data_IF_004527113426
#
_entry.id   IF_004527113426
#
_cell.length_a   1.000
_cell.length_b   1.000
_cell.length_c   1.000
_cell.angle_alpha   90.00
_cell.angle_beta   90.00
_cell.angle_gamma   90.00
#
_symmetry.space_group_name_H-M   'P 1'
#
loop_
_entity.id
_entity.type
_entity.pdbx_description
1 polymer ?
#
# COMPACT_ATOMS: atom_id res chain seq x y z
N UNK A 1 18.06 2.22 -10.24
CA UNK A 1 17.87 3.52 -9.38
C UNK A 1 16.69 2.66 -8.53
N UNK A 2 16.28 2.96 -7.40
CA UNK A 2 15.59 2.02 -6.28
C UNK A 2 14.37 2.12 -6.61
N UNK A 3 12.95 1.51 -6.72
CA UNK A 3 11.55 1.38 -6.60
C UNK A 3 11.31 2.00 -5.28
N UNK A 4 10.20 2.85 -5.35
CA UNK A 4 9.28 4.19 -4.56
C UNK A 4 8.64 3.09 -4.21
N UNK A 5 8.10 3.03 -2.70
CA UNK A 5 6.96 1.99 -2.27
C UNK A 5 6.41 3.55 -1.65
N UNK A 6 4.75 3.15 -1.38
CA UNK A 6 4.30 4.69 -0.19
C UNK A 6 3.50 3.91 0.42
N UNK A 7 4.05 3.27 1.41
CA UNK A 7 3.09 3.14 2.85
C UNK A 7 1.84 3.88 3.31
N UNK A 8 0.84 3.41 3.04
CA UNK A 8 -0.71 3.89 3.55
C UNK A 8 -0.80 2.95 4.85
N UNK A 9 -0.86 4.05 6.03
CA UNK A 9 -0.65 3.34 7.36
C UNK A 9 -1.23 4.35 8.39
N UNK A 10 -2.62 4.09 9.17
CA UNK A 10 -2.46 5.14 10.42
C UNK A 10 -1.14 5.18 11.39
N UNK A 11 -0.97 3.76 11.85
CA UNK A 11 0.51 3.82 13.03
C UNK A 11 1.41 4.24 12.40
N UNK A 12 1.62 5.10 13.71
CA UNK A 12 3.03 5.62 12.96
C UNK A 12 4.29 4.88 13.39
N UNK A 13 4.04 4.33 14.11
CA UNK A 13 4.93 2.75 15.19
C UNK A 13 5.48 1.24 13.62
N UNK A 14 4.05 1.46 13.31
CA UNK A 14 4.01 0.26 11.50
C UNK A 14 4.40 0.97 10.77
N UNK A 15 3.98 2.19 10.27
CA UNK A 15 4.69 2.59 9.33
C UNK A 15 6.21 3.18 9.41
N UNK A 16 6.84 3.41 10.78
CA UNK A 16 8.36 3.42 10.74
C UNK A 16 8.96 2.26 10.90
N UNK A 17 8.46 1.22 11.36
CA UNK A 17 9.11 -0.04 11.39
C UNK A 17 8.99 -0.39 9.81
N UNK A 18 8.36 -0.32 9.13
CA UNK A 18 8.48 -0.96 7.70
C UNK A 18 9.15 -0.10 6.91
N UNK A 19 9.08 1.34 6.97
CA UNK A 19 10.23 2.00 6.35
C UNK A 19 11.41 1.72 6.58
N UNK A 20 11.86 1.79 7.70
CA UNK A 20 13.28 1.30 7.55
C UNK A 20 13.51 -0.13 7.23
N UNK A 21 12.89 -0.88 7.26
CA UNK A 21 12.96 -2.34 6.60
C UNK A 21 12.70 -2.31 4.95
N UNK A 22 11.86 -1.77 4.63
CA UNK A 22 12.25 -1.25 2.71
C UNK A 22 13.25 -0.31 2.70
N UNK A 23 13.44 0.46 3.77
CA UNK A 23 15.09 1.09 2.79
C UNK A 23 16.26 0.43 3.41
N UNK A 24 16.18 -0.20 4.23
CA UNK A 24 17.29 -1.73 4.35
C UNK A 24 17.28 -2.49 3.03
N UNK A 25 16.20 -2.67 2.58
CA UNK A 25 16.31 -3.41 1.13
C UNK A 25 16.32 -3.12 0.00
N UNK A 26 16.57 -1.78 0.03
CA UNK A 26 16.57 -1.17 -1.30
C UNK A 26 15.58 -0.28 -1.68
N UNK A 27 14.41 0.11 -0.98
CA UNK A 27 13.66 0.60 -1.79
C UNK A 27 13.84 2.29 -1.15
N UNK A 28 13.47 2.81 -1.64
CA UNK A 28 13.00 4.61 -1.63
C UNK A 28 11.11 4.67 -1.22
N UNK A 29 11.17 5.22 0.38
CA UNK A 29 9.51 5.51 0.49
C UNK A 29 9.18 6.28 1.15
N UNK A 30 7.84 6.50 0.76
CA UNK A 30 6.83 7.61 1.34
C UNK A 30 6.14 6.83 1.79
N UNK A 31 5.49 7.69 3.36
CA UNK A 31 4.27 7.41 3.86
C UNK A 31 3.05 8.52 3.88
N UNK A 32 1.76 8.01 4.51
CA UNK A 32 0.71 8.61 4.62
C UNK A 32 -0.45 8.47 5.19
N UNK A 33 -1.09 8.75 6.13
CA UNK A 33 -1.39 8.34 7.45
C UNK A 33 -3.31 8.39 7.00
N UNK A 34 -3.53 8.67 6.08
CA UNK A 34 -4.81 9.22 5.64
C UNK A 34 -5.10 8.95 3.98
N UNK A 35 -6.76 8.76 3.85
CA UNK A 35 -6.64 8.53 2.57
C UNK A 35 -6.00 10.07 1.59
N UNK A 36 -6.64 11.28 2.47
CA UNK A 36 -6.05 12.75 1.68
C UNK A 36 -4.79 13.15 1.09
N UNK A 37 -3.82 12.27 2.50
CA UNK A 37 -2.47 12.48 2.60
C UNK A 37 -1.88 11.54 1.64
N UNK A 38 -2.47 9.93 1.65
CA UNK A 38 -2.25 9.22 0.44
C UNK A 38 -2.46 9.34 -1.13
N UNK A 39 -3.56 9.75 -1.40
CA UNK A 39 -3.74 10.43 -2.65
C UNK A 39 -2.89 11.72 -2.91
N UNK A 40 -2.61 12.58 -2.22
CA UNK A 40 -2.13 13.62 -2.56
C UNK A 40 -0.40 13.24 -3.13
N UNK A 41 0.20 12.43 -1.95
CA UNK A 41 1.45 12.05 -2.37
C UNK A 41 1.31 10.89 -3.48
N UNK A 42 0.90 10.34 -3.67
CA UNK A 42 0.43 9.41 -5.11
C UNK A 42 0.32 10.48 -6.40
N UNK A 43 -0.51 11.17 -6.71
CA UNK A 43 -0.62 11.94 -7.56
C UNK A 43 0.43 13.20 -7.53
N UNK A 44 1.43 13.20 -6.82
CA UNK A 44 2.73 14.60 -6.92
C UNK A 44 4.44 13.33 -7.08
N UNK A 45 4.31 11.95 -6.34
CA UNK A 45 5.44 11.05 -6.44
C UNK A 45 5.04 9.90 -7.74
N UNK A 46 5.97 9.58 -8.07
CA UNK A 46 5.99 8.36 -8.45
C UNK A 46 6.33 7.24 -7.84
N UNK A 47 4.89 6.49 -8.12
CA UNK A 47 5.12 5.50 -6.93
C UNK A 47 4.92 4.19 -7.75
N UNK A 48 5.94 2.67 -7.17
CA UNK A 48 6.21 1.59 -8.15
C UNK A 48 5.17 0.56 -7.19
N UNK A 49 5.08 0.53 -5.91
CA UNK A 49 4.30 -0.30 -4.81
C UNK A 49 3.55 0.63 -4.04
N UNK A 50 2.11 0.58 -3.84
CA UNK A 50 1.37 0.93 -2.80
C UNK A 50 0.92 -0.19 -1.92
N UNK A 51 1.29 -0.30 -0.58
CA UNK A 51 1.22 -0.95 0.56
C UNK A 51 -0.09 -0.23 1.26
N UNK A 52 -1.04 -0.59 1.43
CA UNK A 52 -2.26 -0.07 1.69
C UNK A 52 -3.16 -1.22 2.99
N UNK A 53 -3.19 0.11 3.61
CA UNK A 53 -4.16 -0.54 4.83
C UNK A 53 -5.60 -0.24 4.57
N UNK A 54 -7.04 -1.06 4.61
CA UNK A 54 -8.20 -0.50 4.03
C UNK A 54 -9.06 -0.09 5.08
N UNK A 55 -8.11 0.35 6.40
CA UNK A 55 -9.29 1.25 7.36
C UNK A 55 -8.36 2.18 7.70
N UNK A 56 -8.86 3.50 7.63
CA UNK A 56 -7.81 4.88 7.27
C UNK A 56 -8.94 5.66 8.09
N UNK A 57 -8.07 6.78 8.97
CA UNK A 57 -8.71 7.76 9.90
C UNK A 57 -10.51 8.13 8.82
N UNK A 58 -10.50 8.62 7.62
CA UNK A 58 -10.82 9.54 6.88
C UNK A 58 -11.54 8.73 5.84
N UNK A 59 -11.35 7.12 5.99
CA UNK A 59 -12.32 6.55 5.00
C UNK A 59 -11.80 5.38 4.11
N UNK A 60 -11.74 4.76 3.38
CA UNK A 60 -11.41 3.43 3.07
C UNK A 60 -9.99 3.85 2.42
N UNK A 61 -9.08 2.60 2.45
CA UNK A 61 -7.97 2.72 1.56
C UNK A 61 -8.34 2.39 0.23
N UNK A 62 -9.03 1.74 -0.44
CA UNK A 62 -9.23 1.43 -1.51
C UNK A 62 -9.83 2.92 -2.37
N UNK A 63 -10.35 4.17 -1.34
CA UNK A 63 -10.48 5.06 -1.98
C UNK A 63 -9.10 5.96 -2.74
N UNK A 64 -7.81 5.55 -2.16
CA UNK A 64 -7.08 5.94 -2.50
C UNK A 64 -6.66 5.57 -4.11
N UNK A 65 -6.76 4.24 -3.86
CA UNK A 65 -6.62 3.34 -5.69
C UNK A 65 -7.24 3.99 -6.26
N UNK A 66 -8.58 3.88 -6.01
CA UNK A 66 -9.67 4.57 -7.06
C UNK A 66 -9.62 6.14 -7.17
N UNK A 67 -8.93 6.87 -6.39
CA UNK A 67 -8.82 8.49 -6.75
C UNK A 67 -7.63 8.39 -8.20
N UNK A 68 -6.43 7.74 -7.98
CA UNK A 68 -5.35 8.01 -8.20
C UNK A 68 -5.43 6.91 -9.66
N UNK A 69 -6.16 5.89 -9.47
CA UNK A 69 -6.47 5.50 -11.07
C UNK A 69 -7.45 6.21 -11.88
N UNK A 70 -7.99 7.07 -11.51
CA UNK A 70 -9.10 8.00 -12.19
C UNK A 70 -8.10 9.16 -12.44
N UNK A 71 -7.04 9.30 -11.62
CA UNK A 71 -5.74 10.45 -12.43
C UNK A 71 -4.65 9.95 -13.46
N UNK A 72 -4.94 8.58 -13.25
CA UNK A 72 -3.65 8.06 -14.38
C UNK A 72 -2.37 7.76 -13.78
N UNK A 73 -2.57 7.45 -12.38
CA UNK A 73 -1.47 7.92 -11.35
C UNK A 73 -1.11 6.70 -10.42
N UNK A 74 -1.91 5.60 -10.99
CA UNK A 74 -2.01 4.18 -9.80
C UNK A 74 -0.68 3.40 -10.20
N UNK A 75 -0.29 3.30 -8.99
CA UNK A 75 1.42 2.21 -8.84
C UNK A 75 1.21 1.26 -9.66
N UNK A 76 2.54 0.56 -9.87
CA UNK A 76 2.32 -0.73 -10.85
C UNK A 76 1.79 -2.07 -10.08
N UNK A 77 1.77 -2.27 -8.89
CA UNK A 77 0.88 -3.02 -8.19
C UNK A 77 0.66 -2.22 -6.76
N UNK A 78 -0.29 -2.71 -5.63
CA UNK A 78 -0.76 -2.30 -4.75
C UNK A 78 -1.22 -3.57 -3.88
N UNK A 79 -0.61 -3.42 -3.13
CA UNK A 79 -0.90 -4.74 -2.02
C UNK A 79 -1.65 -4.21 -0.69
N UNK A 80 -3.18 -4.76 -0.75
CA UNK A 80 -4.20 -4.37 -0.03
C UNK A 80 -3.60 -4.87 2.12
N UNK A 81 -4.00 -4.22 2.92
CA UNK A 81 -3.46 -5.17 4.07
C UNK A 81 -4.70 -4.63 4.98
N UNK A 82 -5.30 -5.72 5.57
CA UNK A 82 -6.53 -5.97 6.53
C UNK A 82 -6.81 -6.73 7.56
N UNK A 83 -7.31 -6.79 8.56
CA UNK A 83 -7.58 -7.45 9.90
C UNK A 83 -8.84 -8.37 9.62
N UNK A 84 -9.30 -7.75 8.28
CA UNK A 84 -10.75 -8.91 8.19
C UNK A 84 -10.37 -9.53 6.42
N UNK A 85 -11.33 -11.09 7.22
CA UNK A 85 -10.69 -12.26 6.55
C UNK A 85 -12.10 -12.44 5.38
N UNK A 86 -13.15 -11.50 5.34
CA UNK A 86 -14.10 -11.81 4.46
C UNK A 86 -14.15 -11.93 3.12
N UNK A 87 -14.61 -13.13 2.45
CA UNK A 87 -14.46 -13.33 1.10
C UNK A 87 -14.75 -11.83 0.19
N UNK A 88 -15.66 -11.37 0.44
CA UNK A 88 -16.55 -10.32 -0.29
C UNK A 88 -15.48 -9.26 -0.15
N UNK A 89 -15.08 -8.98 0.96
CA UNK A 89 -13.89 -8.00 1.19
C UNK A 89 -12.95 -8.07 0.14
N UNK A 90 -12.17 -9.38 0.20
CA UNK A 90 -10.81 -10.05 -0.71
C UNK A 90 -11.19 -9.69 -2.07
N UNK A 91 -12.48 -10.09 -2.53
CA UNK A 91 -13.13 -9.62 -3.78
C UNK A 91 -12.58 -8.49 -4.33
N UNK A 92 -13.59 -7.62 -3.60
CA UNK A 92 -13.31 -5.95 -3.29
C UNK A 92 -12.17 -5.30 -3.73
N UNK A 93 -11.38 -5.84 -3.08
CA UNK A 93 -10.18 -5.87 -3.36
C UNK A 93 -9.47 -5.83 -4.52
N UNK A 94 -9.78 -7.07 -5.39
CA UNK A 94 -9.23 -7.29 -6.15
C UNK A 94 -9.66 -6.61 -7.93
N UNK A 95 -10.94 -6.40 -7.15
CA UNK A 95 -11.94 -5.51 -8.29
C UNK A 95 -11.19 -4.28 -8.44
N UNK A 96 -10.82 -3.76 -7.53
CA UNK A 96 -10.47 -2.30 -7.53
C UNK A 96 -8.65 -2.57 -8.01
N UNK A 97 -8.42 -3.37 -7.78
CA UNK A 97 -7.22 -3.21 -9.17
C UNK A 97 -5.80 -3.73 -7.98
N UNK A 98 -5.93 -4.35 -6.45
CA UNK A 98 -5.10 -4.34 -5.96
C UNK A 98 -4.74 -6.02 -6.32
N UNK A 99 -3.04 -6.22 -6.27
CA UNK A 99 -2.52 -7.38 -6.59
C UNK A 99 -2.55 -8.58 -5.87
N UNK A 100 -2.73 -8.54 -4.75
CA UNK A 100 -3.24 -9.14 -3.23
C UNK A 100 -3.27 -8.56 -2.29
N UNK A 101 -3.86 -9.39 -1.44
CA UNK A 101 -4.49 -8.92 -0.09
C UNK A 101 -4.03 -9.65 1.13
N UNK A 102 -3.55 -9.06 2.17
CA UNK A 102 -2.57 -9.74 3.22
C UNK A 102 -3.36 -9.45 4.74
N UNK A 103 -3.54 -10.05 5.42
CA UNK A 103 -4.18 -10.29 6.52
C UNK A 103 -3.24 -9.63 7.83
N UNK A 104 -3.53 -9.16 8.78
CA UNK A 104 -3.21 -8.73 9.68
C UNK A 104 -2.96 -9.63 10.81
N UNK A 105 -1.79 -9.53 11.67
CA UNK A 105 -0.42 -8.89 11.36
C UNK A 105 0.17 -9.72 10.53
N UNK A 106 0.63 -8.92 9.47
CA UNK A 106 1.36 -9.56 8.02
C UNK A 106 3.33 -9.59 8.20
N UNK A 107 3.51 -11.30 8.43
CA UNK A 107 4.90 -11.41 8.33
C UNK A 107 5.63 -10.43 7.39
N UNK A 108 6.90 -9.83 7.98
CA UNK A 108 8.10 -9.04 7.31
C UNK A 108 8.63 -9.73 6.35
N UNK A 109 8.96 -11.22 6.48
CA UNK A 109 9.10 -11.84 5.60
C UNK A 109 8.07 -12.02 4.42
N UNK A 110 7.57 -12.59 4.40
CA UNK A 110 6.03 -12.62 3.65
C UNK A 110 5.86 -11.32 2.77
N UNK A 111 5.50 -10.39 3.28
CA UNK A 111 6.03 -9.18 2.77
C UNK A 111 6.72 -8.58 2.06
N UNK A 112 7.62 -8.65 2.39
CA UNK A 112 9.55 -8.88 1.08
C UNK A 112 9.16 -9.31 0.06
N UNK A 113 8.91 -10.57 0.09
CA UNK A 113 8.94 -11.29 -1.07
C UNK A 113 7.46 -11.07 -1.85
N UNK A 114 6.21 -10.92 -1.21
CA UNK A 114 5.66 -10.37 -2.32
C UNK A 114 6.04 -8.92 -2.69
N UNK A 115 6.69 -7.80 -2.48
CA UNK A 115 7.37 -7.05 -3.06
C UNK A 115 7.90 -6.75 -4.05
N UNK A 116 8.94 -8.32 -3.50
CA UNK A 116 10.17 -8.49 -4.76
C UNK A 116 9.47 -9.11 -6.00
N UNK A 117 8.45 -10.19 -5.81
CA UNK A 117 7.44 -10.46 -6.87
C UNK A 117 7.20 -9.87 -7.85
N UNK A 118 6.00 -8.15 -7.29
CA UNK A 118 5.21 -7.39 -7.67
C UNK A 118 6.68 -6.77 -8.52
N UNK A 119 7.64 -6.18 -8.00
CA UNK A 119 8.56 -5.31 -8.65
C UNK A 119 9.79 -5.90 -9.21
N UNK A 120 9.62 -7.19 -9.12
CA UNK A 120 10.94 -7.86 -10.08
C UNK A 120 12.37 -8.11 -10.13
#
# INVERSE_FOLDING_TARGET
>A
MAATILIVEDSALVTDAFALLFIEAGYAVHSARTVADATRIGKEKAVDLMLLDLTLPDGSGLDVLGALREAGRAPRATLAMTGHTEPELRQKCFDAGCADVMVKPVPIRDLLRQIERLLG
#
